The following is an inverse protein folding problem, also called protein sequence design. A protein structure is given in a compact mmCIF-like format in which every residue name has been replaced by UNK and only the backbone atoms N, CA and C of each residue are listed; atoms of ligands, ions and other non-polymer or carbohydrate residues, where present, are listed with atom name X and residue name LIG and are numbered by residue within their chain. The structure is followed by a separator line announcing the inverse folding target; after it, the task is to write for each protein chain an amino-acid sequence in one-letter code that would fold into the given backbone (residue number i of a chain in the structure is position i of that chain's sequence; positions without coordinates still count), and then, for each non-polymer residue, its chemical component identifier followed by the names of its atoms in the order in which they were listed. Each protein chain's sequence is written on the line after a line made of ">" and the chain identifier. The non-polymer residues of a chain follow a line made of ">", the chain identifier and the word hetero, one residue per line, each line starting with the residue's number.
data_IF_608161246989
#
_entry.id   IF_608161246989
#
_cell.length_a   1.000
_cell.length_b   1.000
_cell.length_c   1.000
_cell.angle_alpha   90.00
_cell.angle_beta   90.00
_cell.angle_gamma   90.00
#
_symmetry.space_group_name_H-M   'P 1'
#
loop_
_entity.id
_entity.type
_entity.pdbx_description
1 polymer ?
#
# COMPACT_ATOMS: atom_id res chain seq x y z
N UNK A 1 -1.86 6.06 -11.80
CA UNK A 1 -1.73 4.99 -10.87
C UNK A 1 -1.12 3.97 -11.28
N UNK A 2 -1.51 2.91 -12.01
CA UNK A 2 -1.34 1.45 -12.69
C UNK A 2 0.21 1.68 -12.94
N UNK A 3 0.25 2.66 -13.95
CA UNK A 3 1.51 2.70 -14.98
C UNK A 3 2.71 3.02 -13.41
N UNK A 4 2.83 3.51 -12.81
CA UNK A 4 3.26 3.97 -11.49
C UNK A 4 3.77 3.26 -10.36
N UNK A 5 3.16 2.14 -10.56
CA UNK A 5 3.31 0.62 -9.43
C UNK A 5 4.03 -0.13 -10.60
N UNK A 6 3.79 -0.22 -11.28
CA UNK A 6 4.76 -1.04 -12.55
C UNK A 6 6.43 -0.33 -12.27
N UNK A 7 6.29 0.84 -12.73
CA UNK A 7 7.38 1.54 -12.45
C UNK A 7 8.28 1.32 -11.30
N UNK A 8 7.70 0.72 -10.11
CA UNK A 8 8.47 0.71 -9.13
C UNK A 8 9.35 -0.79 -9.14
N UNK A 9 8.76 -1.74 -9.88
CA UNK A 9 9.18 -2.88 -9.96
C UNK A 9 10.23 -3.03 -10.75
N UNK A 10 11.15 -1.59 -11.53
CA UNK A 10 12.08 -1.44 -12.16
C UNK A 10 13.33 -0.89 -11.19
N UNK A 11 13.08 0.34 -10.44
CA UNK A 11 13.51 0.52 -9.15
C UNK A 11 13.72 0.17 -8.02
N UNK A 12 12.96 -0.60 -7.18
CA UNK A 12 12.94 -0.98 -5.87
C UNK A 12 13.12 -2.39 -6.31
N UNK A 13 14.66 -2.52 -5.53
CA UNK A 13 15.24 -4.03 -5.80
C UNK A 13 15.49 -5.08 -4.44
N UNK A 14 15.46 -4.01 -4.03
CA UNK A 14 15.70 -4.22 -2.28
C UNK A 14 14.51 -4.26 -1.00
N UNK A 15 14.97 -4.47 0.42
CA UNK A 15 13.72 -4.63 1.24
C UNK A 15 14.68 -4.00 2.69
N UNK A 16 13.49 -2.89 2.92
CA UNK A 16 14.60 -2.26 4.61
C UNK A 16 12.99 -1.76 5.20
N UNK A 17 12.85 -2.73 6.13
CA UNK A 17 11.43 -1.69 7.23
C UNK A 17 11.82 -1.43 8.61
N UNK A 18 13.43 -0.74 8.57
CA UNK A 18 14.28 0.04 9.24
C UNK A 18 13.23 1.60 9.73
N UNK A 19 12.73 1.66 10.93
CA UNK A 19 12.79 3.62 11.03
C UNK A 19 13.87 4.26 10.31
N UNK A 20 13.26 5.03 9.87
CA UNK A 20 14.33 6.33 9.08
C UNK A 20 13.93 7.60 9.39
N UNK A 21 14.09 9.00 9.84
CA UNK A 21 13.95 10.21 9.70
C UNK A 21 14.11 10.45 8.29
N UNK A 22 12.77 11.45 7.67
CA UNK A 22 12.76 11.73 5.98
C UNK A 22 12.02 13.28 6.35
N UNK A 23 12.08 13.40 4.90
CA UNK A 23 11.48 14.93 5.03
C UNK A 23 10.12 14.98 4.88
N UNK A 24 9.30 16.05 5.18
CA UNK A 24 8.15 16.21 4.91
C UNK A 24 7.95 17.58 4.75
N UNK A 25 6.31 17.80 3.37
CA UNK A 25 5.86 16.71 2.74
C UNK A 25 6.94 16.22 1.93
N UNK A 26 6.50 14.99 1.20
CA UNK A 26 7.26 14.41 0.09
C UNK A 26 8.77 13.61 0.49
N UNK A 27 9.34 13.10 1.42
CA UNK A 27 10.13 12.30 2.07
C UNK A 27 9.96 10.95 1.78
N UNK A 28 10.72 10.13 1.37
CA UNK A 28 10.90 8.93 0.71
C UNK A 28 11.92 8.28 1.56
N UNK A 29 11.70 6.89 1.62
CA UNK A 29 13.22 5.93 2.27
C UNK A 29 14.21 6.14 0.78
N UNK A 30 15.79 5.75 0.34
CA UNK A 30 16.37 5.45 -0.94
C UNK A 30 15.22 4.38 -1.56
N UNK A 31 15.33 5.14 -3.16
CA UNK A 31 14.38 4.48 -4.08
C UNK A 31 14.14 2.90 -4.64
N UNK A 32 15.83 2.21 -4.04
CA UNK A 32 16.20 0.83 -4.19
C UNK A 32 15.72 -0.04 -3.46
N UNK A 33 15.25 0.68 -1.86
CA UNK A 33 14.71 -0.28 -1.23
C UNK A 33 13.24 0.20 -0.50
N UNK A 34 12.27 -0.26 0.44
CA UNK A 34 11.25 -0.11 1.07
C UNK A 34 10.36 -1.20 0.91
N UNK A 35 9.38 -1.02 1.91
CA UNK A 35 8.50 -2.47 1.89
C UNK A 35 7.28 -2.11 1.42
N UNK A 36 6.02 -2.91 1.48
CA UNK A 36 4.90 -3.24 0.68
C UNK A 36 4.40 -1.73 0.53
N UNK A 37 4.47 -0.97 1.68
CA UNK A 37 3.68 0.34 1.50
C UNK A 37 4.54 1.63 0.77
N UNK A 38 5.52 1.31 1.03
CA UNK A 38 6.55 2.31 0.54
C UNK A 38 6.04 1.97 -1.42
N UNK A 39 6.41 1.11 -1.63
CA UNK A 39 5.80 1.23 -3.38
C UNK A 39 4.22 1.60 -3.17
N UNK A 40 2.92 1.25 -2.72
CA UNK A 40 1.75 2.07 -2.65
C UNK A 40 2.29 3.72 -2.65
N UNK A 41 2.98 4.39 -1.59
CA UNK A 41 3.16 5.39 -1.55
C UNK A 41 3.43 6.47 -2.91
N UNK A 42 4.74 5.21 -3.17
CA UNK A 42 5.83 5.99 -4.65
C UNK A 42 4.42 6.27 -5.63
N UNK A 43 3.65 5.17 -5.66
CA UNK A 43 2.78 4.92 -7.17
C UNK A 43 1.65 5.97 -7.12
N UNK A 44 1.24 6.51 -6.07
CA UNK A 44 0.06 7.56 -5.36
C UNK A 44 0.83 8.96 -5.57
N UNK A 45 2.38 9.18 -5.05
CA UNK A 45 2.64 10.34 -5.61
C UNK A 45 3.42 10.65 -7.06
N UNK A 46 3.58 9.84 -7.60
CA UNK A 46 3.64 10.11 -9.01
C UNK A 46 2.20 10.05 -9.56
N UNK A 47 1.41 10.17 -9.42
CA UNK A 47 -0.21 10.21 -9.50
C UNK A 47 -0.43 11.66 -8.94
N UNK A 48 0.23 11.91 -7.97
CA UNK A 48 0.07 13.43 -7.72
C UNK A 48 -0.85 13.32 -6.37
N UNK A 49 -0.70 12.37 -5.39
CA UNK A 49 -1.15 12.34 -4.42
C UNK A 49 0.09 11.88 -3.20
N UNK A 50 0.54 12.83 -2.10
CA UNK A 50 1.33 12.20 -1.67
C UNK A 50 0.31 12.17 -0.21
N UNK A 51 0.53 10.62 -0.27
CA UNK A 51 0.01 9.51 1.02
C UNK A 51 0.71 10.09 2.37
N UNK A 52 2.07 10.47 2.23
CA UNK A 52 2.49 10.96 3.60
C UNK A 52 1.94 12.09 4.26
N UNK A 53 1.78 12.97 3.43
CA UNK A 53 1.11 14.34 3.84
C UNK A 53 -0.41 13.93 4.10
N UNK A 54 -1.14 13.27 3.20
CA UNK A 54 -2.57 13.17 3.65
C UNK A 54 -3.09 12.09 4.63
N UNK A 55 -2.28 11.40 4.75
CA UNK A 55 -2.09 10.48 6.07
C UNK A 55 -1.91 10.76 7.49
N UNK A 56 -0.99 11.55 7.59
CA UNK A 56 -0.37 12.57 8.91
C UNK A 56 -1.32 13.68 9.19
N UNK A 57 -2.19 14.37 7.95
CA UNK A 57 -2.87 15.21 8.32
C UNK A 57 -4.22 15.15 8.89
N UNK A 58 -4.49 13.72 8.40
CA UNK A 58 -5.80 13.11 8.80
C UNK A 58 -5.72 12.36 10.05
N UNK A 59 -4.79 11.80 10.33
CA UNK A 59 -4.13 11.45 11.71
C UNK A 59 -4.25 12.93 12.74
N UNK A 60 -3.56 13.46 12.51
CA UNK A 60 -3.53 15.16 13.15
C UNK A 60 -5.10 15.25 13.49
N UNK A 61 -5.36 15.03 12.44
CA UNK A 61 -7.83 15.48 12.83
C UNK A 61 -8.59 14.56 13.49
N UNK A 62 -8.06 13.13 13.61
CA UNK A 62 -8.87 12.17 14.00
C UNK A 62 -8.26 11.00 14.46
N UNK A 63 -6.70 11.43 15.08
CA UNK A 63 -5.86 10.34 15.70
C UNK A 63 -6.68 9.01 16.69
N UNK A 64 -7.65 9.15 17.18
CA UNK A 64 -8.21 8.84 18.13
C UNK A 64 -8.70 7.42 17.63
N UNK A 65 -9.55 7.47 16.14
CA UNK A 65 -9.98 6.27 15.25
C UNK A 65 -8.79 5.37 14.33
N UNK A 66 -7.35 5.62 14.55
CA UNK A 66 -6.21 5.36 14.12
C UNK A 66 -5.70 4.38 14.86
N UNK A 67 -5.05 3.16 14.19
CA UNK A 67 -4.76 2.04 14.97
C UNK A 67 -3.50 2.52 16.32
N UNK A 68 -3.51 2.25 17.56
CA UNK A 68 -2.88 2.21 18.64
C UNK A 68 -1.78 1.27 18.58
N UNK A 69 -0.89 0.85 17.46
CA UNK A 69 -0.41 0.00 17.88
C UNK A 69 1.19 0.16 17.78
N UNK A 70 2.35 -0.40 17.90
CA UNK A 70 3.74 -0.08 17.84
C UNK A 70 4.11 1.13 18.89
N UNK A 71 3.24 1.33 19.77
CA UNK A 71 3.78 2.16 20.88
C UNK A 71 3.44 3.65 20.90
N UNK A 72 2.71 4.03 19.09
CA UNK A 72 2.21 4.96 18.93
C UNK A 72 1.60 5.77 19.68
N UNK A 73 2.18 7.08 20.46
CA UNK A 73 1.21 8.21 21.28
C UNK A 73 0.64 9.60 20.70
N UNK A 74 0.95 9.56 19.59
CA UNK A 74 0.87 11.07 18.18
C UNK A 74 1.28 10.58 17.31
N UNK A 75 0.65 11.25 16.10
CA UNK A 75 1.60 11.03 14.61
C UNK A 75 2.68 11.25 14.64
N UNK A 76 3.29 10.31 13.18
CA UNK A 76 4.60 10.67 13.56
C UNK A 76 4.99 10.44 11.79
N UNK A 77 5.46 11.81 10.87
CA UNK A 77 5.41 11.71 9.59
C UNK A 77 6.31 10.59 9.19
N UNK A 78 7.46 10.20 9.57
CA UNK A 78 8.22 9.70 8.93
C UNK A 78 7.79 8.12 9.18
N UNK A 79 6.55 8.09 9.18
CA UNK A 79 6.07 6.48 9.55
C UNK A 79 4.80 6.45 9.28
N UNK A 80 3.83 7.04 9.62
CA UNK A 80 2.90 6.49 9.55
C UNK A 80 2.04 6.56 7.85
N UNK A 81 2.29 6.97 6.98
CA UNK A 81 2.18 6.45 5.32
C UNK A 81 2.74 5.00 5.36
N UNK A 82 3.97 4.65 5.83
CA UNK A 82 4.37 3.33 6.26
C UNK A 82 3.63 2.34 6.70
N UNK A 83 3.04 2.57 7.32
CA UNK A 83 2.36 1.24 7.40
C UNK A 83 0.39 1.14 7.22
N UNK A 84 0.92 -0.23 6.93
CA UNK A 84 -0.37 -0.48 6.15
C UNK A 84 -1.48 -0.66 6.90
N UNK A 85 -2.13 -0.67 8.30
CA UNK A 85 -3.35 -0.24 8.83
C UNK A 85 -3.53 1.07 8.90
N UNK A 86 -2.33 1.82 8.97
CA UNK A 86 -2.88 3.38 8.63
C UNK A 86 -3.66 3.90 7.38
N UNK A 87 -2.44 2.97 6.26
CA UNK A 87 -3.41 3.00 4.83
C UNK A 87 -4.83 2.82 4.83
N UNK A 88 -5.01 1.70 5.65
CA UNK A 88 -6.48 1.25 5.48
C UNK A 88 -7.27 2.40 6.12
N UNK A 89 -7.22 2.52 7.54
CA UNK A 89 -7.72 3.63 8.53
C UNK A 89 -8.64 4.75 7.09
N UNK A 90 -6.98 5.34 6.68
CA UNK A 90 -7.23 6.48 5.64
C UNK A 90 -8.29 6.02 4.60
N UNK A 91 -8.23 4.95 3.85
CA UNK A 91 -9.29 4.28 2.52
C UNK A 91 -10.07 4.73 3.03
N UNK A 92 -10.96 4.08 4.31
CA UNK A 92 -11.75 3.60 4.56
C UNK A 92 -12.65 5.33 5.29
N UNK A 93 -12.01 6.39 5.48
CA UNK A 93 -12.31 7.76 6.27
C UNK A 93 -12.41 8.02 4.97
N UNK A 94 -11.79 8.03 3.76
CA UNK A 94 -12.10 9.02 2.51
C UNK A 94 -13.31 8.34 1.42
N UNK A 95 -14.12 7.26 2.32
CA UNK A 95 -15.09 6.49 1.90
C UNK A 95 -14.70 5.20 0.40
N UNK A 96 -13.60 5.12 0.10
CA UNK A 96 -12.90 4.17 -0.53
C UNK A 96 -13.29 2.53 -0.76
N UNK A 97 -13.67 2.38 0.36
CA UNK A 97 -13.63 0.93 0.42
C UNK A 97 -14.92 0.33 -0.46
N UNK A 98 -14.44 -0.99 -1.05
CA UNK A 98 -15.42 -1.98 -1.62
C UNK A 98 -15.71 -3.36 -1.11
N UNK A 99 -16.25 -4.01 -1.67
CA UNK A 99 -16.63 -5.28 -1.28
C UNK A 99 -15.23 -6.30 -1.36
N UNK A 100 -14.78 -6.67 -0.19
CA UNK A 100 -14.02 -7.93 -0.35
C UNK A 100 -14.68 -9.22 -0.83
N UNK A 101 -14.36 -10.02 -2.12
CA UNK A 101 -14.68 -11.32 -2.85
C UNK A 101 -13.68 -11.51 -2.72
N UNK A 102 -14.21 -13.47 -3.33
CA UNK A 102 -13.62 -14.12 -4.28
C UNK A 102 -13.77 -14.43 -5.81
N UNK A 103 -14.21 -13.00 -6.25
CA UNK A 103 -13.74 -13.00 -7.39
C UNK A 103 -12.81 -12.10 -8.11
N UNK A 104 -12.11 -12.19 -8.73
CA UNK A 104 -11.23 -11.67 -9.71
C UNK A 104 -11.48 -10.28 -10.26
N UNK A 105 -13.13 -10.91 -11.11
CA UNK A 105 -13.05 -9.73 -12.11
C UNK A 105 -13.80 -8.47 -11.27
N UNK A 106 -13.92 -8.90 -9.70
CA UNK A 106 -14.33 -7.65 -8.85
C UNK A 106 -13.33 -6.73 -8.56
N UNK A 107 -11.82 -7.24 -8.62
CA UNK A 107 -10.37 -6.65 -8.33
C UNK A 107 -9.90 -5.72 -9.67
N UNK A 108 -9.61 -4.46 -10.45
CA UNK A 108 -9.94 -3.73 -11.20
C UNK A 108 -8.53 -3.29 -11.15
N UNK A 109 -8.00 -2.88 -12.17
CA UNK A 109 -6.70 -1.77 -12.28
C UNK A 109 -6.54 -0.88 -11.32
N UNK A 110 -5.89 -0.58 -10.82
CA UNK A 110 -5.72 0.47 -9.78
C UNK A 110 -6.43 0.32 -8.30
N UNK A 111 -6.52 -0.53 -8.32
CA UNK A 111 -7.42 -1.22 -7.22
C UNK A 111 -6.01 -1.15 -6.07
N UNK A 112 -6.51 -1.15 -4.87
CA UNK A 112 -5.62 -1.12 -3.89
C UNK A 112 -6.08 -2.33 -2.57
N UNK A 113 -5.28 -3.03 -2.68
CA UNK A 113 -6.03 -4.79 -1.63
C UNK A 113 -4.86 -4.85 -0.42
N UNK A 114 -5.68 -5.04 0.30
CA UNK A 114 -4.63 -5.20 1.60
C UNK A 114 -4.74 -7.22 2.34
N UNK A 115 -3.85 -7.61 2.38
CA UNK A 115 -3.78 -9.14 3.39
C UNK A 115 -3.32 -9.00 4.25
N UNK A 116 -3.69 -10.18 4.78
CA UNK A 116 -3.01 -11.06 6.28
C UNK A 116 -2.11 -11.98 5.99
N UNK A 117 -0.58 -12.02 5.58
CA UNK A 117 0.41 -13.33 4.98
C UNK A 117 0.32 -14.36 5.85
N UNK A 118 -0.01 -14.04 7.19
CA UNK A 118 -0.53 -14.48 8.29
C UNK A 118 0.00 -14.10 9.40
N UNK A 119 -0.49 -14.83 10.84
CA UNK A 119 -0.21 -13.96 11.96
C UNK A 119 -0.29 -12.64 11.96
N UNK A 120 -1.07 -11.86 11.56
CA UNK A 120 -1.31 -10.55 12.09
C UNK A 120 0.06 -9.87 10.76
N UNK A 121 0.85 -10.46 10.42
CA UNK A 121 1.31 -9.74 9.35
C UNK A 121 0.75 -9.17 8.21
N UNK A 122 0.53 -7.93 8.17
CA UNK A 122 -0.09 -6.89 7.09
C UNK A 122 0.84 -7.00 5.69
N UNK A 123 0.62 -6.52 4.95
CA UNK A 123 0.33 -6.27 3.37
C UNK A 123 -0.20 -5.64 2.63
N UNK A 124 -0.01 -4.67 1.56
CA UNK A 124 -0.34 -4.10 0.83
C UNK A 124 0.27 -4.24 -0.86
N UNK A 125 -0.66 -3.98 -1.79
CA UNK A 125 -0.42 -3.91 -3.30
C UNK A 125 -1.38 -3.10 -4.19
N UNK A 126 -1.24 -3.24 -5.16
CA UNK A 126 -1.80 -2.28 -6.45
C UNK A 126 -1.82 -3.37 -7.45
N UNK A 127 -3.25 -3.62 -8.07
CA UNK A 127 -3.81 -4.31 -8.90
C UNK A 127 -3.41 -3.99 -10.10
N UNK A 128 -2.71 -4.21 -11.37
CA UNK A 128 -2.46 -3.63 -12.28
C UNK A 128 -2.65 -4.33 -13.97
N UNK A 129 -2.74 -3.70 -15.06
CA UNK A 129 -3.24 -4.29 -16.02
C UNK A 129 -2.45 -4.88 -16.97
N UNK A 130 -1.86 -5.83 -16.22
CA UNK A 130 -1.19 -7.10 -16.52
C UNK A 130 -1.96 -8.40 -16.41
N UNK A 131 -2.31 -9.26 -17.50
CA UNK A 131 -2.99 -10.18 -17.04
C UNK A 131 -2.29 -11.53 -17.17
N UNK A 132 -2.69 -12.12 -16.13
CA UNK A 132 -2.35 -13.48 -15.93
C UNK A 132 -3.24 -14.42 -16.66
N UNK A 133 -2.59 -15.63 -17.81
CA UNK A 133 -3.14 -16.57 -18.35
C UNK A 133 -3.74 -17.64 -17.05
N UNK A 134 -2.04 -17.89 -16.15
CA UNK A 134 -2.41 -19.03 -15.49
C UNK A 134 -3.59 -18.68 -14.30
N UNK A 135 -4.07 -17.62 -13.60
CA UNK A 135 -4.51 -17.27 -12.41
C UNK A 135 -5.51 -16.60 -12.95
N UNK A 136 -6.08 -16.38 -14.54
CA UNK A 136 -6.97 -15.79 -14.96
C UNK A 136 -7.66 -14.55 -14.15
N UNK A 137 -6.47 -13.45 -14.25
CA UNK A 137 -7.10 -12.45 -13.40
C UNK A 137 -5.85 -10.81 -14.00
N UNK A 138 -5.67 -10.03 -13.28
CA UNK A 138 -4.74 -9.15 -12.98
C UNK A 138 -3.67 -9.32 -12.12
N UNK A 139 -2.83 -9.32 -12.53
CA UNK A 139 -1.25 -8.86 -11.90
C UNK A 139 -1.45 -8.05 -10.67
N UNK A 140 -0.80 -8.11 -9.41
CA UNK A 140 -0.43 -7.40 -8.09
C UNK A 140 1.11 -7.22 -7.99
N UNK A 141 1.06 -5.75 -8.64
CA UNK A 141 2.90 -5.01 -7.45
C UNK A 141 2.53 -5.04 -5.78
N UNK A 142 3.36 -5.44 -5.41
CA UNK A 142 3.75 -5.30 -4.47
C UNK A 142 5.81 -5.64 -3.88
N UNK A 143 5.71 -5.30 -3.04
CA UNK A 143 7.36 -5.88 -2.64
C UNK A 143 6.92 -6.46 -1.06
N UNK A 144 7.99 -7.67 -1.11
CA UNK A 144 7.57 -8.53 0.12
C UNK A 144 8.73 -9.26 0.49
N UNK A 145 10.18 -8.39 -0.01
CA UNK A 145 11.04 -9.16 0.72
C UNK A 145 12.20 -8.60 -0.41
N UNK A 146 12.05 -9.02 -1.21
CA UNK A 146 13.20 -9.23 -2.88
C UNK A 146 13.00 -8.58 -3.71
N UNK A 147 12.54 -7.18 -3.79
CA UNK A 147 12.30 -5.82 -4.39
C UNK A 147 10.78 -6.34 -4.80
N UNK A 148 10.16 -4.83 -5.78
CA UNK A 148 9.13 -5.21 -6.12
C UNK A 148 8.77 -5.95 -7.31
N UNK A 149 7.61 -6.49 -6.97
CA UNK A 149 7.20 -7.21 -8.49
C UNK A 149 5.76 -7.79 -9.04
N UNK A 150 5.68 -8.00 -10.14
CA UNK A 150 4.17 -8.10 -10.46
C UNK A 150 3.57 -9.75 -10.36
N UNK A 151 2.96 -9.98 -9.64
CA UNK A 151 2.84 -11.30 -8.90
C UNK A 151 1.09 -11.70 -9.34
N UNK A 152 1.21 -13.05 -9.30
CA UNK A 152 -0.34 -13.24 -8.99
C UNK A 152 -0.32 -13.73 -7.93
N UNK A 153 -1.00 -13.29 -7.03
CA UNK A 153 -1.09 -13.58 -5.66
C UNK A 153 -2.44 -12.50 -4.49
N UNK A 154 -3.04 -12.07 -6.25
CA UNK A 154 -4.63 -11.36 -5.71
C UNK A 154 -5.44 -12.47 -4.44
N UNK A 155 -5.65 -13.76 -4.57
CA UNK A 155 -6.01 -14.93 -3.87
C UNK A 155 -5.60 -15.65 -3.04
N UNK A 156 -4.12 -15.41 -2.91
CA UNK A 156 -3.15 -16.29 -2.29
C UNK A 156 -2.93 -16.14 -0.61
N UNK A 157 -3.15 -15.37 -0.39
CA UNK A 157 -3.36 -14.85 0.90
C UNK A 157 -4.83 -14.14 2.07
N UNK A 158 -4.92 -14.13 3.36
CA UNK A 158 -6.30 -13.18 3.19
C UNK A 158 -6.43 -12.35 2.76
N UNK A 159 -7.48 -11.63 2.11
CA UNK A 159 -7.56 -9.94 1.58
C UNK A 159 -8.44 -9.76 3.46
N UNK A 160 -7.97 -8.49 3.48
CA UNK A 160 -8.55 -7.69 5.00
C UNK A 160 -8.81 -5.99 4.16
N UNK A 161 -8.63 -5.83 2.96
CA UNK A 161 -9.69 -4.51 2.27
C UNK A 161 -9.04 -4.96 1.31
N UNK A 162 -10.03 -4.06 0.54
CA UNK A 162 -10.40 -3.89 -0.70
C UNK A 162 -10.74 -2.41 -1.13
N UNK A 163 -9.76 -1.59 -1.83
CA UNK A 163 -10.21 0.12 -1.65
C UNK A 163 -9.85 0.60 -3.55
N UNK A 164 -10.85 1.46 -3.97
CA UNK A 164 -10.58 2.14 -5.33
C UNK A 164 -10.73 3.65 -4.98
N UNK A 165 -9.77 4.59 -5.26
CA UNK A 165 -9.49 5.81 -4.73
C UNK A 165 -10.00 6.63 -5.68
N UNK A 166 -10.01 6.69 -7.01
CA UNK A 166 -10.60 7.30 -8.14
C UNK A 166 -11.80 6.21 -8.97
#
# INVERSE_FOLDING_TARGET
>A
LVENAIDQTRVTSGYDPSYVGIDYPGGDVPLETGVCSDVVVRAFRKAGIDLQKEIHDDMGRAWSVYPKKWGAARPDPNIDHRRVLNLMTYFDRQGKTLPITTHRDDYLPGDIVTWDLSNGIEHIGIVVNIWSEVGRGYLIVHNIGAGARSEDVLLNWKITGHYRFF
#
